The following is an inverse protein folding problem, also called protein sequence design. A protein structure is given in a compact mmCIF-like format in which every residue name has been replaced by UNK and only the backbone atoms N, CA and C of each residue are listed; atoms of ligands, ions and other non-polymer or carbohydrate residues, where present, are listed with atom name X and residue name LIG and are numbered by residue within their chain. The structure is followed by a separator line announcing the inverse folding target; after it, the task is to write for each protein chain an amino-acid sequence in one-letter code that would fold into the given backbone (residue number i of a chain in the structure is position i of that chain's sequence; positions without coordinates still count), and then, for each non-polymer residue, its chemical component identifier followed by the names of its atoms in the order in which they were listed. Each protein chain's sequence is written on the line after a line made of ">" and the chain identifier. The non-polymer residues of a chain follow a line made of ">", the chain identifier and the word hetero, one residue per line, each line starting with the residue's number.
data_IF_298429010468
#
_entry.id   IF_298429010468
#
_cell.length_a   1.000
_cell.length_b   1.000
_cell.length_c   1.000
_cell.angle_alpha   90.00
_cell.angle_beta   90.00
_cell.angle_gamma   90.00
#
_symmetry.space_group_name_H-M   'P 1'
#
loop_
_entity.id
_entity.type
_entity.pdbx_description
1 polymer ?
#
# COMPACT_ATOMS: atom_id res chain seq x y z
N UNK A 1 3.30 -88.66 -0.74
CA UNK A 1 4.11 -87.17 0.00
C UNK A 1 4.29 -86.15 -0.49
N UNK A 2 4.06 -85.08 0.31
CA UNK A 2 4.23 -83.42 -0.20
C UNK A 2 4.17 -82.69 -1.57
N UNK A 3 3.26 -82.32 -1.86
CA UNK A 3 2.90 -80.76 -1.17
C UNK A 3 4.62 -79.90 -1.47
N UNK A 4 4.26 -78.60 -2.41
CA UNK A 4 4.74 -77.71 -2.11
C UNK A 4 4.45 -76.49 -3.15
N UNK A 5 3.02 -76.05 -3.63
CA UNK A 5 3.14 -75.05 -4.61
C UNK A 5 3.08 -73.64 -3.85
N UNK A 6 4.27 -73.14 -4.33
CA UNK A 6 4.97 -71.46 -3.53
C UNK A 6 4.06 -70.48 -4.18
N UNK A 7 2.41 -70.28 -3.41
CA UNK A 7 1.99 -68.93 -3.66
C UNK A 7 3.43 -67.70 -3.56
N UNK A 8 3.13 -67.01 -4.52
CA UNK A 8 4.66 -65.74 -4.10
C UNK A 8 2.70 -64.88 -4.10
N UNK A 9 2.91 -64.21 -3.11
CA UNK A 9 2.14 -63.25 -2.57
C UNK A 9 2.90 -61.90 -3.23
N UNK A 10 2.47 -60.93 -4.22
CA UNK A 10 2.78 -59.79 -4.33
C UNK A 10 1.74 -58.72 -3.75
N UNK A 11 2.60 -58.26 -2.73
CA UNK A 11 1.76 -57.06 -1.99
C UNK A 11 2.07 -55.87 -2.65
N UNK A 12 0.93 -55.35 -3.29
CA UNK A 12 1.08 -54.58 -3.95
C UNK A 12 0.76 -53.23 -2.78
N UNK A 13 1.97 -52.29 -2.45
CA UNK A 13 1.70 -50.88 -1.76
C UNK A 13 0.55 -50.38 -2.66
N UNK A 14 0.14 -50.10 -2.61
CA UNK A 14 -1.13 -48.70 -3.09
C UNK A 14 -0.18 -47.57 -2.05
N UNK A 15 0.72 -46.84 -2.48
CA UNK A 15 1.13 -45.58 -1.56
C UNK A 15 0.05 -44.97 -2.56
N UNK A 16 -0.49 -44.19 -1.53
CA UNK A 16 -1.73 -42.86 -1.60
C UNK A 16 -0.80 -41.48 -2.01
N UNK A 17 -0.34 -41.41 -3.12
CA UNK A 17 0.02 -39.94 -3.34
C UNK A 17 -0.56 -38.95 -3.20
N UNK A 18 -0.55 -38.55 -1.99
CA UNK A 18 -1.41 -37.22 -1.92
C UNK A 18 -0.57 -36.15 -2.00
N UNK A 19 -0.72 -36.03 -3.30
CA UNK A 19 0.26 -34.74 -3.70
C UNK A 19 -1.18 -33.34 -3.91
N UNK A 20 -0.85 -32.81 -3.20
CA UNK A 20 -1.47 -31.54 -3.26
C UNK A 20 -1.77 -30.81 -4.40
N UNK A 21 -3.33 -30.81 -4.43
CA UNK A 21 -3.42 -30.19 -6.20
C UNK A 21 -2.81 -28.91 -6.12
N UNK A 22 -2.14 -28.55 -7.09
CA UNK A 22 -1.21 -27.03 -7.63
C UNK A 22 -2.12 -26.38 -7.48
N UNK A 23 -3.40 -26.47 -7.62
CA UNK A 23 -4.43 -25.47 -8.03
C UNK A 23 -4.71 -24.72 -6.50
N UNK A 24 -4.56 -25.75 -5.55
CA UNK A 24 -4.99 -25.67 -4.27
C UNK A 24 -3.97 -24.69 -3.30
N UNK A 25 -2.55 -25.43 -3.55
CA UNK A 25 -1.53 -25.05 -3.22
C UNK A 25 -1.05 -23.68 -3.54
N UNK A 26 -1.53 -23.25 -4.54
CA UNK A 26 -1.58 -21.88 -5.00
C UNK A 26 -2.49 -20.47 -4.79
N UNK A 27 -3.66 -20.93 -4.56
CA UNK A 27 -4.67 -20.87 -3.90
C UNK A 27 -4.33 -20.63 -2.49
N UNK A 28 -3.80 -21.22 -1.58
CA UNK A 28 -3.41 -21.00 -0.39
C UNK A 28 -2.01 -20.01 -0.10
N UNK A 29 -1.21 -19.92 -1.21
CA UNK A 29 -0.04 -18.65 -1.19
C UNK A 29 -0.86 -17.58 -1.51
N UNK A 30 -1.39 -17.11 -2.62
CA UNK A 30 -1.77 -16.35 -2.63
C UNK A 30 -2.96 -15.62 -1.29
N UNK A 31 -3.58 -16.25 -0.93
CA UNK A 31 -4.67 -15.71 0.63
C UNK A 31 -3.38 -15.48 1.55
N UNK A 32 -2.75 -16.15 2.11
CA UNK A 32 -1.36 -15.78 2.42
C UNK A 32 -0.84 -14.70 2.66
N UNK A 33 -0.24 -14.07 0.75
CA UNK A 33 0.13 -13.06 0.79
C UNK A 33 -0.65 -11.88 1.08
N UNK A 34 -1.94 -12.58 0.14
CA UNK A 34 -3.52 -10.90 1.00
C UNK A 34 -3.11 -10.37 2.25
N UNK A 35 -3.16 -11.63 3.31
CA UNK A 35 -3.09 -11.48 4.80
C UNK A 35 -1.74 -10.90 5.16
N UNK A 36 -0.36 -11.41 4.76
CA UNK A 36 0.61 -10.76 5.18
C UNK A 36 0.78 -9.07 4.14
N UNK A 37 0.01 -8.71 3.39
CA UNK A 37 -0.12 -7.20 2.47
C UNK A 37 -1.29 -6.80 3.64
N UNK A 38 -2.02 -7.18 4.33
CA UNK A 38 -2.96 -6.13 5.05
C UNK A 38 -2.40 -6.18 6.35
N UNK A 39 -1.66 -6.89 6.64
CA UNK A 39 -1.06 -6.60 8.38
C UNK A 39 -0.29 -5.51 8.34
N UNK A 40 1.00 -5.92 7.63
CA UNK A 40 2.39 -4.94 7.43
C UNK A 40 2.69 -5.17 5.85
N UNK A 41 2.09 -3.83 4.97
CA UNK A 41 2.45 -3.76 3.48
C UNK A 41 3.74 -3.37 3.28
N UNK A 42 4.83 -3.52 2.93
CA UNK A 42 5.99 -2.88 1.99
C UNK A 42 5.89 -0.86 2.40
N UNK A 43 6.40 -0.65 3.08
CA UNK A 43 6.45 0.96 3.15
C UNK A 43 7.87 1.66 3.05
N UNK A 44 8.20 3.35 2.53
CA UNK A 44 9.37 3.87 2.06
C UNK A 44 10.35 3.87 3.63
N UNK A 45 9.53 4.16 4.66
CA UNK A 45 10.30 4.67 5.91
C UNK A 45 10.43 2.87 6.84
N UNK A 46 10.54 1.83 6.10
CA UNK A 46 11.08 1.03 6.82
C UNK A 46 10.78 0.97 8.38
N UNK A 47 12.18 0.71 9.38
CA UNK A 47 11.79 0.20 10.38
C UNK A 47 12.88 1.74 11.07
N UNK A 48 11.88 2.84 10.52
CA UNK A 48 12.24 4.11 11.77
C UNK A 48 11.07 3.86 12.84
N UNK A 49 12.18 4.75 13.56
CA UNK A 49 11.54 4.21 15.14
C UNK A 49 9.89 5.32 14.72
N UNK A 50 8.99 4.30 15.43
CA UNK A 50 7.76 5.00 15.03
C UNK A 50 6.66 4.22 13.76
N UNK A 51 7.24 3.91 12.77
CA UNK A 51 6.64 3.46 12.08
C UNK A 51 6.05 2.03 12.04
N UNK A 52 5.79 1.58 12.78
CA UNK A 52 4.65 0.04 13.33
C UNK A 52 3.20 1.38 13.38
N UNK A 53 3.71 2.22 14.20
CA UNK A 53 2.35 3.31 14.17
C UNK A 53 1.81 4.33 12.78
N UNK A 54 2.51 4.68 12.47
CA UNK A 54 2.35 5.32 11.29
C UNK A 54 1.54 4.39 9.85
N UNK A 55 2.35 2.83 9.94
CA UNK A 55 1.62 2.11 9.28
C UNK A 55 0.19 1.45 9.62
N UNK A 56 0.16 1.27 10.76
CA UNK A 56 -1.15 0.87 11.36
C UNK A 56 -2.27 1.78 11.19
N UNK A 57 -1.85 3.36 11.50
CA UNK A 57 -2.97 4.90 11.20
C UNK A 57 -3.19 4.68 10.10
N UNK A 58 -2.30 4.68 8.80
CA UNK A 58 -2.24 5.07 7.77
C UNK A 58 -3.70 3.66 7.07
N UNK A 59 -3.64 2.52 7.03
CA UNK A 59 -3.86 1.29 7.16
C UNK A 59 -5.38 1.41 7.96
N UNK A 60 -5.46 1.72 8.72
CA UNK A 60 -7.13 1.64 9.52
C UNK A 60 -7.75 3.02 8.92
N UNK A 61 -6.96 3.72 7.96
CA UNK A 61 -7.57 5.16 8.08
C UNK A 61 -8.04 4.60 6.54
N UNK A 62 -7.54 4.50 6.19
CA UNK A 62 -7.41 3.49 4.41
C UNK A 62 -8.96 2.81 4.31
N UNK A 63 -9.13 1.75 5.45
CA UNK A 63 -10.12 1.13 6.15
C UNK A 63 -11.00 1.81 6.18
N UNK A 64 -11.40 3.21 6.72
CA UNK A 64 -12.38 3.90 6.83
C UNK A 64 -13.13 4.82 5.82
N UNK A 65 -11.95 5.08 4.95
CA UNK A 65 -12.53 6.34 3.89
C UNK A 65 -12.88 5.20 2.76
N UNK A 66 -13.14 4.03 2.65
CA UNK A 66 -13.55 2.58 2.35
C UNK A 66 -14.05 2.36 0.50
N UNK A 67 -14.55 1.20 0.30
CA UNK A 67 -14.46 0.57 -0.95
C UNK A 67 -14.74 1.72 -2.01
N UNK A 68 -15.47 2.75 -1.74
CA UNK A 68 -15.87 4.08 -2.94
C UNK A 68 -14.39 4.97 -3.46
N UNK A 69 -13.22 5.16 -2.46
CA UNK A 69 -11.88 5.45 -3.06
C UNK A 69 -11.07 4.55 -3.66
N UNK A 70 -11.55 3.02 -3.19
CA UNK A 70 -10.13 2.17 -3.22
C UNK A 70 -10.66 1.72 -4.71
N UNK A 71 -12.09 1.63 -4.80
CA UNK A 71 -12.62 1.35 -6.32
C UNK A 71 -12.06 2.22 -7.40
N UNK A 72 -11.69 3.65 -7.25
CA UNK A 72 -11.17 4.28 -8.45
C UNK A 72 -9.64 4.02 -8.94
N UNK A 73 -9.69 4.22 -9.93
CA UNK A 73 -8.59 3.73 -10.64
C UNK A 73 -8.17 5.08 -11.74
N UNK A 74 -7.43 5.73 -11.25
CA UNK A 74 -6.43 7.25 -10.95
C UNK A 74 -5.89 7.43 -12.82
N UNK A 75 -6.24 8.44 -13.32
CA UNK A 75 -5.68 8.04 -14.81
C UNK A 75 -4.06 7.93 -15.03
N UNK A 76 -3.38 8.84 -14.66
CA UNK A 76 -2.28 8.83 -14.11
C UNK A 76 -1.21 7.27 -13.35
N UNK A 77 -2.52 6.67 -12.87
CA UNK A 77 -2.21 5.36 -11.92
C UNK A 77 -0.91 4.41 -12.89
N UNK A 78 -0.64 4.33 -14.07
CA UNK A 78 0.34 3.35 -14.86
C UNK A 78 1.95 4.05 -14.23
N UNK A 79 2.02 5.47 -14.29
CA UNK A 79 3.28 5.78 -13.71
C UNK A 79 3.45 5.49 -12.55
N UNK A 80 2.79 5.39 -11.46
CA UNK A 80 2.87 4.84 -9.99
C UNK A 80 2.87 3.35 -9.88
N UNK A 81 2.10 2.67 -10.48
CA UNK A 81 1.70 1.18 -10.25
C UNK A 81 1.00 0.81 -11.49
N UNK A 82 1.67 0.20 -12.49
CA UNK A 82 1.48 -0.65 -13.63
C UNK A 82 0.46 -1.67 -13.55
N UNK A 83 0.13 -2.59 -12.45
CA UNK A 83 -0.54 -3.69 -12.20
C UNK A 83 -1.94 -3.32 -11.44
N UNK A 84 -2.31 -1.77 -11.33
CA UNK A 84 -3.23 -0.85 -10.23
C UNK A 84 -4.59 -1.89 -10.35
N UNK A 85 -4.92 -1.50 -11.65
CA UNK A 85 -6.06 -2.15 -12.20
C UNK A 85 -6.55 -3.42 -11.73
N UNK A 86 -5.43 -4.53 -11.61
CA UNK A 86 -6.03 -5.89 -11.05
C UNK A 86 -5.71 -6.34 -9.59
N UNK A 87 -5.18 -4.98 -8.69
CA UNK A 87 -5.31 -5.42 -7.20
C UNK A 87 -6.61 -5.33 -6.65
N UNK A 88 -6.44 -6.20 -5.81
CA UNK A 88 -7.75 -6.60 -4.94
C UNK A 88 -7.21 -5.11 -4.08
N UNK A 89 -8.73 -4.71 -3.28
CA UNK A 89 -8.44 -3.86 -2.32
C UNK A 89 -7.61 -3.91 -1.37
N UNK A 90 -6.92 -4.74 -0.86
CA UNK A 90 -6.12 -4.70 -0.01
C UNK A 90 -4.73 -4.64 -0.88
N UNK A 91 -4.06 -4.93 -1.83
CA UNK A 91 -3.68 -4.46 -2.86
C UNK A 91 -3.51 -2.75 -3.19
N UNK A 92 -4.68 -2.69 -3.54
CA UNK A 92 -4.82 -0.66 -3.58
C UNK A 92 -4.49 0.19 -2.23
N UNK A 93 -4.55 -0.67 -1.18
CA UNK A 93 -4.64 0.13 0.08
C UNK A 93 -2.74 -0.51 0.45
N UNK A 94 -2.01 -1.17 0.03
CA UNK A 94 -1.11 -1.29 0.43
C UNK A 94 -0.01 -0.41 -0.66
N UNK A 95 -0.71 0.16 -2.03
CA UNK A 95 -0.32 1.26 -2.93
C UNK A 95 -0.61 2.21 -2.20
N UNK A 96 -1.57 2.58 -1.65
CA UNK A 96 -1.86 4.37 -1.55
C UNK A 96 -1.04 4.20 -0.01
N UNK A 97 -0.71 3.62 0.53
CA UNK A 97 -0.06 3.49 2.07
C UNK A 97 1.55 4.13 1.85
N UNK A 98 2.15 3.19 0.60
CA UNK A 98 3.21 2.53 -0.05
C UNK A 98 3.50 4.18 -0.42
N UNK A 99 2.77 4.85 -1.13
CA UNK A 99 2.88 6.29 -1.89
C UNK A 99 3.21 7.35 -0.98
N UNK A 100 2.03 7.18 0.18
CA UNK A 100 2.37 8.43 1.63
C UNK A 100 3.26 8.43 2.11
N UNK A 101 3.53 7.00 2.29
CA UNK A 101 5.15 6.72 2.76
C UNK A 101 6.26 7.36 1.82
N UNK A 102 6.07 7.15 0.21
CA UNK A 102 6.92 7.93 -0.52
C UNK A 102 7.04 9.24 -0.21
N UNK A 103 6.00 10.13 0.10
CA UNK A 103 5.48 11.09 -0.44
C UNK A 103 6.57 11.85 1.24
N UNK A 104 5.90 11.16 2.58
CA UNK A 104 6.83 11.96 3.22
C UNK A 104 8.37 11.59 3.74
N UNK A 105 8.81 10.97 2.79
CA UNK A 105 10.49 11.10 2.72
C UNK A 105 10.62 12.60 2.14
N UNK A 106 9.97 12.60 1.22
CA UNK A 106 9.92 13.91 0.42
C UNK A 106 9.63 15.41 1.30
N UNK A 107 8.31 14.96 2.25
CA UNK A 107 7.68 16.38 2.85
C UNK A 107 9.14 16.41 4.30
N UNK A 108 9.33 15.54 5.05
CA UNK A 108 9.71 15.80 6.43
C UNK A 108 10.80 14.97 6.10
N UNK A 109 11.32 13.92 5.69
CA UNK A 109 12.64 12.93 6.21
C UNK A 109 11.99 11.42 7.12
N UNK A 110 11.07 11.73 7.33
CA UNK A 110 10.40 10.67 8.26
C UNK A 110 10.60 11.38 9.33
N UNK A 111 10.50 12.65 9.78
CA UNK A 111 10.81 13.54 10.85
C UNK A 111 9.15 14.05 11.13
N UNK A 112 8.31 13.28 12.36
CA UNK A 112 7.18 13.29 13.21
C UNK A 112 7.28 14.88 13.63
N UNK A 113 8.22 15.79 14.24
CA UNK A 113 8.26 16.80 14.69
C UNK A 113 8.90 17.95 13.88
N UNK A 114 8.88 17.60 12.29
CA UNK A 114 9.49 18.44 11.78
C UNK A 114 8.14 19.62 11.17
N UNK A 115 8.60 20.90 11.07
CA UNK A 115 8.18 21.82 11.37
C UNK A 115 8.67 22.75 9.55
N UNK A 116 8.11 22.49 8.87
CA UNK A 116 8.39 23.58 7.16
C UNK A 116 8.03 25.10 7.63
N UNK A 117 8.65 25.81 6.38
CA UNK A 117 7.86 26.89 6.38
C UNK A 117 8.33 28.26 7.70
N UNK A 118 8.66 27.81 8.79
CA UNK A 118 9.05 28.78 9.97
C UNK A 118 7.73 28.09 10.53
N UNK A 119 7.29 26.96 10.61
CA UNK A 119 6.16 26.06 11.29
C UNK A 119 4.75 26.27 10.93
N UNK A 120 4.93 26.49 9.17
CA UNK A 120 3.34 26.37 8.73
C UNK A 120 2.96 25.51 8.27
N UNK A 121 4.03 24.24 7.96
CA UNK A 121 3.49 23.07 7.97
C UNK A 121 4.21 21.94 8.92
N UNK A 122 3.54 21.03 9.44
CA UNK A 122 3.59 20.40 10.46
C UNK A 122 3.58 18.54 10.35
N UNK A 123 4.57 17.82 10.68
CA UNK A 123 4.17 16.59 11.19
C UNK A 123 5.35 15.96 9.51
N UNK A 124 4.79 14.97 9.43
CA UNK A 124 5.10 13.62 8.42
C UNK A 124 4.66 14.15 7.01
N UNK A 125 4.07 14.61 6.88
CA UNK A 125 3.20 15.22 5.73
C UNK A 125 2.83 16.36 5.35
N UNK A 126 3.60 17.06 6.44
CA UNK A 126 3.65 18.57 6.14
C UNK A 126 2.14 19.75 6.55
N UNK A 127 1.51 19.02 6.63
CA UNK A 127 -0.04 19.66 6.95
C UNK A 127 -0.01 20.98 7.85
N UNK A 128 -0.70 21.84 7.21
CA UNK A 128 -0.89 22.90 7.67
C UNK A 128 -2.27 22.83 8.92
N UNK A 129 -2.09 23.29 9.34
CA UNK A 129 -2.78 23.42 11.36
C UNK A 129 -4.27 23.96 10.78
N UNK A 130 -4.48 24.71 9.90
CA UNK A 130 -5.38 25.30 9.23
C UNK A 130 -6.61 23.98 8.32
N UNK A 131 -5.98 23.35 7.28
CA UNK A 131 -6.24 22.31 6.87
C UNK A 131 -6.32 21.43 7.47
N UNK A 132 -5.55 20.91 8.87
CA UNK A 132 -6.26 19.93 9.48
C UNK A 132 -7.42 19.98 10.44
N UNK A 133 -7.88 21.29 10.73
CA UNK A 133 -9.18 21.72 11.37
C UNK A 133 -9.79 21.54 10.06
N UNK A 134 -10.03 22.01 8.44
CA UNK A 134 -11.15 21.74 7.79
C UNK A 134 -11.18 20.36 7.20
N UNK A 135 -10.23 19.85 7.29
CA UNK A 135 -10.73 18.10 7.07
C UNK A 135 -11.43 17.41 8.64
N UNK A 136 -10.89 18.08 9.44
CA UNK A 136 -12.11 17.39 10.95
C UNK A 136 -11.12 16.69 11.54
N UNK A 137 -9.74 16.66 11.42
CA UNK A 137 -9.03 15.66 11.93
C UNK A 137 -8.53 16.22 13.24
N UNK A 138 -8.28 14.98 14.57
CA UNK A 138 -8.37 14.85 15.56
C UNK A 138 -7.08 14.44 16.20
N UNK A 139 -6.69 14.92 17.81
CA UNK A 139 -4.95 14.62 18.12
C UNK A 139 -4.08 15.41 17.99
N UNK A 140 -2.82 14.75 17.60
CA UNK A 140 -2.01 15.65 17.62
C UNK A 140 -1.34 16.16 16.25
N UNK A 141 -0.90 16.77 15.57
CA UNK A 141 -0.28 17.23 14.11
C UNK A 141 1.17 16.55 14.42
N UNK A 142 1.50 16.57 15.27
CA UNK A 142 3.28 16.25 15.39
C UNK A 142 3.22 15.04 15.92
N UNK A 143 2.05 14.40 15.99
CA UNK A 143 2.03 12.71 16.39
C UNK A 143 2.04 12.13 14.71
N UNK A 144 2.88 11.04 14.68
CA UNK A 144 2.93 10.75 13.36
C UNK A 144 2.05 10.08 12.79
N UNK A 145 0.80 8.73 13.62
CA UNK A 145 -0.02 8.21 13.59
C UNK A 145 -0.97 9.43 12.99
N UNK A 146 -1.64 10.32 13.80
CA UNK A 146 -2.46 11.24 13.91
C UNK A 146 -2.19 11.85 12.54
N UNK A 147 -1.13 12.18 11.95
CA UNK A 147 -0.60 13.07 11.06
C UNK A 147 -0.82 12.01 9.69
N UNK A 148 -0.70 11.22 9.37
CA UNK A 148 -0.61 10.02 8.64
C UNK A 148 -1.97 9.76 8.14
N UNK A 149 -3.10 9.29 9.32
CA UNK A 149 -4.29 9.18 9.43
C UNK A 149 -5.07 10.48 8.49
N UNK A 150 -4.50 11.56 9.00
CA UNK A 150 -5.29 12.68 8.23
C UNK A 150 -4.51 13.24 7.06
N UNK A 151 -3.79 12.41 6.61
CA UNK A 151 -2.94 12.58 5.20
C UNK A 151 -4.00 11.75 4.37
N UNK A 152 -4.68 10.56 4.96
CA UNK A 152 -5.39 9.98 4.04
C UNK A 152 -6.82 9.85 3.74
N UNK A 153 -7.27 11.15 4.68
CA UNK A 153 -8.55 11.77 4.25
C UNK A 153 -8.44 13.02 3.19
N UNK A 154 -7.25 13.62 3.51
CA UNK A 154 -6.68 14.51 2.56
C UNK A 154 -6.75 13.88 1.25
N UNK A 155 -5.92 13.08 0.92
CA UNK A 155 -5.78 12.40 -0.20
C UNK A 155 -6.76 11.21 -0.35
N UNK A 156 -7.75 11.00 0.28
CA UNK A 156 -9.11 10.38 -0.49
C UNK A 156 -9.75 11.38 -1.23
N UNK A 157 -9.90 12.52 0.13
CA UNK A 157 -11.36 13.82 -1.21
C UNK A 157 -10.85 13.94 -2.68
N UNK A 158 -9.23 14.56 -2.14
CA UNK A 158 -8.80 14.86 -3.85
C UNK A 158 -9.23 13.94 -4.70
N UNK A 159 -8.28 12.53 -4.17
CA UNK A 159 -8.04 11.56 -5.43
C UNK A 159 -9.62 10.89 -5.97
N UNK A 160 -10.62 11.20 -5.19
CA UNK A 160 -12.16 10.87 -5.39
C UNK A 160 -12.92 12.57 -6.21
N UNK A 161 -12.12 13.32 -5.77
CA UNK A 161 -12.47 14.46 -6.77
C UNK A 161 -11.90 14.27 -8.33
N UNK A 162 -10.61 14.40 -8.14
CA UNK A 162 -9.93 14.22 -9.26
C UNK A 162 -9.96 12.97 -10.00
N UNK A 163 -9.94 11.80 -9.30
CA UNK A 163 -9.46 10.91 -10.28
C UNK A 163 -7.82 10.69 -10.62
N UNK A 164 -7.00 11.22 -9.90
CA UNK A 164 -5.63 11.38 -10.43
C UNK A 164 -4.12 11.19 -8.77
N UNK A 165 -2.91 10.16 -9.85
CA UNK A 165 -2.33 10.77 -8.69
C UNK A 165 -1.70 12.05 -8.37
N UNK A 166 -1.26 12.52 -9.43
CA UNK A 166 -0.66 13.95 -9.45
C UNK A 166 -1.13 14.37 -10.26
N UNK A 167 -1.45 14.46 -11.72
CA UNK A 167 -2.09 15.31 -12.63
C UNK A 167 -2.95 14.54 -13.52
N UNK A 168 -3.94 15.39 -14.27
CA UNK A 168 -4.55 15.36 -15.95
C UNK A 168 -4.47 15.53 -16.73
N UNK A 169 -3.08 16.13 -17.27
CA UNK A 169 -2.73 16.55 -18.16
C UNK A 169 -2.23 18.01 -18.52
N UNK A 170 -3.81 18.71 -17.92
CA UNK A 170 -3.75 19.70 -17.49
C UNK A 170 -3.33 21.01 -16.56
N UNK A 171 -3.19 20.04 -15.58
CA UNK A 171 -2.63 20.86 -14.34
C UNK A 171 -2.34 19.66 -13.01
N UNK A 172 -1.73 20.50 -12.21
CA UNK A 172 -1.85 19.21 -11.01
C UNK A 172 -3.22 18.74 -10.31
N UNK A 173 -3.86 17.63 -10.07
CA UNK A 173 -4.43 16.85 -9.52
C UNK A 173 -4.34 15.54 -9.03
N UNK A 174 -5.45 15.35 -8.08
CA UNK A 174 -5.15 14.81 -6.87
C UNK A 174 -4.56 14.68 -5.31
N UNK A 175 -3.81 13.73 -5.09
CA UNK A 175 -2.69 14.17 -4.61
C UNK A 175 -1.40 15.05 -4.25
N UNK A 176 -1.23 15.56 -5.82
CA UNK A 176 -0.33 16.82 -6.23
C UNK A 176 -0.77 18.05 -5.74
N UNK A 177 -2.42 18.09 -5.43
CA UNK A 177 -2.98 19.36 -4.77
C UNK A 177 -2.73 19.71 -3.41
N UNK A 178 -2.20 18.95 -2.89
CA UNK A 178 -1.50 19.46 -1.58
C UNK A 178 -0.32 19.02 -1.52
N UNK A 179 0.35 18.05 -2.06
CA UNK A 179 2.01 17.98 -1.66
C UNK A 179 2.65 17.93 -2.76
N UNK A 180 3.22 19.01 -2.72
CA UNK A 180 4.31 20.06 -3.58
C UNK A 180 5.65 18.57 -3.76
N UNK A 181 6.31 17.40 -3.55
CA UNK A 181 6.85 16.99 -4.03
C UNK A 181 6.39 16.33 -5.68
N UNK A 182 5.05 15.77 -5.58
CA UNK A 182 4.73 15.26 -6.47
C UNK A 182 4.66 16.57 -7.73
N UNK A 183 5.11 17.62 -7.69
CA UNK A 183 4.98 18.58 -8.98
C UNK A 183 6.45 19.00 -9.10
N UNK A 184 7.27 18.60 -8.57
CA UNK A 184 8.78 18.22 -8.86
C UNK A 184 8.97 16.65 -9.55
N UNK A 185 9.19 17.08 -11.34
CA UNK A 185 9.61 15.50 -11.54
C UNK A 185 10.48 14.26 -11.02
N UNK A 186 11.77 15.17 -10.61
CA UNK A 186 12.71 14.47 -10.15
C UNK A 186 12.36 13.65 -8.71
N UNK A 187 11.35 14.21 -8.24
CA UNK A 187 10.85 13.65 -6.54
C UNK A 187 9.25 12.80 -7.16
N UNK A 188 9.05 13.29 -7.99
CA UNK A 188 7.83 12.86 -8.58
C UNK A 188 8.22 11.12 -9.11
N UNK A 189 8.93 11.19 -9.92
CA UNK A 189 9.92 9.82 -10.56
C UNK A 189 10.90 9.07 -9.43
N UNK A 190 11.35 9.49 -8.45
CA UNK A 190 11.88 8.66 -7.41
C UNK A 190 10.51 8.18 -6.36
N UNK A 191 9.21 8.80 -5.90
CA UNK A 191 8.01 8.22 -5.69
C UNK A 191 7.47 7.11 -6.84
N UNK A 192 7.12 7.28 -8.11
CA UNK A 192 6.90 6.55 -8.96
C UNK A 192 7.77 5.35 -9.11
N UNK A 193 9.23 5.60 -9.19
CA UNK A 193 10.06 4.34 -9.05
C UNK A 193 9.97 3.24 -7.85
N UNK A 194 9.81 4.37 -6.55
CA UNK A 194 9.68 3.38 -5.89
C UNK A 194 8.47 2.65 -5.21
N UNK A 195 6.93 2.88 -6.07
CA UNK A 195 5.61 2.25 -5.76
C UNK A 195 5.66 1.30 -7.03
N UNK A 196 5.99 1.26 -8.15
CA UNK A 196 5.86 0.47 -9.57
C UNK A 196 6.80 -0.77 -9.18
N UNK A 197 8.00 -0.29 -8.08
CA UNK A 197 8.77 -1.62 -7.99
C UNK A 197 8.22 -2.55 -7.02
N UNK A 198 7.54 -2.15 -6.24
CA UNK A 198 6.63 -3.00 -5.13
C UNK A 198 5.82 -4.39 -6.04
N UNK A 199 6.23 -5.74 -5.00
CA UNK A 199 5.43 -6.91 -5.91
C UNK A 199 4.02 -6.75 -6.17
N UNK A 200 3.19 -5.89 -5.40
CA UNK A 200 1.91 -5.84 -5.81
C UNK A 200 1.57 -4.98 -7.30
N UNK A 201 2.12 -4.03 -7.21
CA UNK A 201 2.53 -2.92 -8.37
C UNK A 201 3.09 -3.71 -9.67
N UNK A 202 4.06 -4.88 -9.95
CA UNK A 202 5.02 -5.17 -10.91
C UNK A 202 4.01 -6.20 -11.03
N UNK A 203 3.57 -6.62 -12.67
CA UNK A 203 2.91 -7.47 -13.34
C UNK A 203 3.17 -8.93 -13.19
N UNK A 204 2.25 -9.75 -12.45
CA UNK A 204 2.50 -10.97 -12.82
C UNK A 204 2.87 -11.26 -14.18
N UNK A 205 4.21 -12.08 -13.77
CA UNK A 205 5.06 -12.97 -14.97
C UNK A 205 4.08 -14.10 -15.54
#
# INVERSE_FOLDING_TARGET
>A
MRAALSLAALAVLAACSTTPDAKKAEGAKSEARELALAANPPMRWGSKGGSDAWTAATMAALDREGATFLSKVPQDINEFCPNYRQLTQTGRKAFWAGLLSSVAKHESTYNPQAAGGGGRWLGLMQIAPMTWRHYGCVGNIRNGADNMSCAVTIMSHQVERDNAVAHDGDGWRGVARDWAPLRSSKKRADIANWTSSQTYCTAKS
#
